data_IF_503016688976
#
_entry.id   IF_503016688976
#
_cell.length_a   1.000
_cell.length_b   1.000
_cell.length_c   1.000
_cell.angle_alpha   90.00
_cell.angle_beta   90.00
_cell.angle_gamma   90.00
#
_symmetry.space_group_name_H-M   'P 1'
#
loop_
_entity.id
_entity.type
_entity.pdbx_description
1 polymer ?
#
# COMPACT_ATOMS: atom_id res chain seq x y z
N UNK A 1 -15.19 -26.51 -10.39
CA UNK A 1 -15.31 -25.73 -9.17
C UNK A 1 -13.34 -26.18 -8.67
N UNK A 2 -12.59 -25.28 -8.48
CA UNK A 2 -11.37 -24.75 -8.21
C UNK A 2 -11.32 -24.53 -7.42
N UNK A 3 -11.33 -24.63 -5.97
CA UNK A 3 -11.46 -23.87 -4.48
C UNK A 3 -10.36 -23.50 -4.31
N UNK A 4 -9.92 -21.53 -5.09
CA UNK A 4 -8.85 -20.83 -4.08
C UNK A 4 -8.96 -20.89 -2.77
N UNK A 5 -7.72 -21.79 -2.44
CA UNK A 5 -7.65 -21.81 -0.80
C UNK A 5 -6.69 -20.45 -0.92
N UNK A 6 -6.94 -19.79 0.12
CA UNK A 6 -6.57 -18.99 0.89
C UNK A 6 -5.57 -19.48 1.96
N UNK A 7 -4.29 -19.49 1.70
CA UNK A 7 -3.02 -19.91 2.50
C UNK A 7 -2.34 -18.46 3.12
N UNK A 8 -2.40 -18.56 4.60
CA UNK A 8 -1.69 -17.48 5.53
C UNK A 8 0.06 -18.05 5.73
N UNK A 9 0.53 -16.96 5.67
CA UNK A 9 1.72 -16.84 5.59
C UNK A 9 2.08 -15.61 6.97
N UNK A 10 2.95 -16.56 8.18
CA UNK A 10 3.24 -15.52 9.81
C UNK A 10 4.62 -14.98 9.24
N UNK A 11 4.81 -14.32 8.86
CA UNK A 11 6.46 -13.65 8.73
C UNK A 11 6.78 -12.98 10.15
N UNK A 12 7.78 -13.11 11.07
CA UNK A 12 8.40 -12.67 11.69
C UNK A 12 9.70 -11.62 11.33
N UNK A 13 9.97 -10.69 12.10
CA UNK A 13 10.97 -9.99 11.72
C UNK A 13 12.24 -10.76 11.98
N UNK A 14 12.64 -11.50 10.86
CA UNK A 14 13.85 -12.72 10.83
C UNK A 14 13.70 -13.95 10.07
N UNK A 15 12.10 -14.33 9.48
CA UNK A 15 12.07 -14.98 8.23
C UNK A 15 12.21 -14.82 7.28
N UNK A 16 12.10 -15.75 6.20
CA UNK A 16 12.58 -15.79 4.93
C UNK A 16 11.20 -14.84 4.33
N UNK A 17 10.77 -13.92 3.45
CA UNK A 17 10.15 -12.96 2.81
C UNK A 17 9.00 -14.04 2.43
N UNK A 18 7.81 -14.06 1.86
CA UNK A 18 7.14 -15.25 1.24
C UNK A 18 7.48 -14.71 -0.52
N UNK A 19 7.78 -15.55 -0.87
CA UNK A 19 8.16 -15.34 -2.43
C UNK A 19 6.69 -15.17 -3.17
N UNK A 20 6.27 -13.56 -3.39
CA UNK A 20 4.82 -13.57 -4.46
C UNK A 20 5.44 -13.40 -6.04
N UNK A 21 5.60 -12.60 -6.54
CA UNK A 21 5.96 -12.08 -7.91
C UNK A 21 7.72 -12.22 -8.42
N UNK A 22 7.96 -12.67 -9.42
CA UNK A 22 8.82 -12.64 -9.53
C UNK A 22 9.12 -11.10 -10.25
N UNK A 23 10.44 -10.46 -10.43
CA UNK A 23 10.78 -8.98 -10.97
C UNK A 23 9.57 -9.23 -12.09
N UNK A 24 10.43 -9.83 -13.30
CA UNK A 24 9.62 -9.85 -14.32
C UNK A 24 8.40 -10.17 -14.42
N UNK A 25 7.80 -11.01 -13.32
CA UNK A 25 6.23 -10.82 -13.67
C UNK A 25 5.77 -9.35 -13.05
N UNK A 26 6.06 -8.92 -11.74
CA UNK A 26 5.76 -7.87 -10.72
C UNK A 26 5.75 -6.54 -12.36
N UNK A 27 6.65 -6.55 -12.97
CA UNK A 27 7.07 -5.16 -14.22
C UNK A 27 6.79 -5.77 -15.41
N UNK A 28 6.08 -6.57 -16.18
CA UNK A 28 4.79 -7.32 -17.00
C UNK A 28 4.48 -5.95 -17.21
N UNK A 29 4.05 -5.83 -18.42
CA UNK A 29 3.12 -4.36 -18.78
C UNK A 29 2.03 -4.98 -19.10
N UNK A 30 1.06 -4.03 -18.36
CA UNK A 30 -0.38 -4.44 -18.87
C UNK A 30 -0.99 -4.34 -20.43
N UNK A 31 -1.45 -6.00 -20.40
CA UNK A 31 -2.52 -6.11 -21.31
C UNK A 31 -3.81 -6.15 -21.42
N UNK A 32 -4.50 -5.58 -22.75
CA UNK A 32 -5.97 -4.82 -22.71
C UNK A 32 -6.94 -6.37 -22.98
N UNK A 33 -5.87 -7.01 -24.04
CA UNK A 33 -6.39 -8.16 -25.30
C UNK A 33 -6.36 -9.62 -24.28
N UNK A 34 -5.81 -9.81 -23.57
CA UNK A 34 -5.73 -10.79 -22.46
C UNK A 34 -5.61 -10.53 -20.83
N UNK A 35 -7.15 -10.98 -20.11
CA UNK A 35 -7.29 -10.81 -18.75
C UNK A 35 -6.28 -11.05 -17.88
N UNK A 36 -5.88 -10.52 -17.59
CA UNK A 36 -5.16 -11.25 -16.54
C UNK A 36 -5.51 -12.16 -15.58
N UNK A 37 -5.56 -13.12 -14.82
CA UNK A 37 -6.17 -14.53 -14.16
C UNK A 37 -5.45 -14.63 -13.04
N UNK A 38 -4.15 -13.96 -13.09
CA UNK A 38 -3.33 -14.11 -11.74
C UNK A 38 -2.17 -14.84 -12.72
N UNK A 39 -0.76 -15.25 -11.84
CA UNK A 39 0.72 -16.13 -12.16
C UNK A 39 0.58 -17.14 -11.44
N UNK A 40 1.75 -18.11 -11.66
CA UNK A 40 1.75 -19.55 -10.83
C UNK A 40 3.26 -18.80 -10.50
N UNK A 41 3.08 -19.06 -8.81
CA UNK A 41 4.31 -18.88 -8.26
C UNK A 41 4.66 -19.73 -7.52
N UNK A 42 5.98 -19.66 -6.63
CA UNK A 42 6.57 -20.79 -6.22
C UNK A 42 5.79 -20.90 -4.40
N UNK A 43 5.79 -21.62 -3.79
CA UNK A 43 4.79 -21.93 -2.75
C UNK A 43 3.04 -21.35 -2.86
N UNK A 44 2.39 -21.45 -3.94
CA UNK A 44 1.46 -21.00 -4.04
C UNK A 44 0.95 -21.90 -4.86
N UNK A 45 -0.49 -22.44 -4.50
CA UNK A 45 -1.45 -23.79 -5.20
C UNK A 45 -1.94 -22.40 -6.13
N UNK A 46 -2.11 -23.04 -7.74
CA UNK A 46 -2.96 -22.16 -8.45
C UNK A 46 -2.13 -21.16 -8.78
N UNK A 47 -2.89 -20.23 -9.07
CA UNK A 47 -2.71 -18.68 -9.50
C UNK A 47 -2.65 -17.51 -8.27
N UNK A 48 -1.86 -16.99 -8.45
CA UNK A 48 -1.70 -15.76 -6.97
C UNK A 48 -2.11 -14.57 -7.64
N UNK A 49 -3.35 -14.39 -7.52
CA UNK A 49 -4.10 -12.87 -8.38
C UNK A 49 -3.52 -11.62 -7.26
N UNK A 50 -3.89 -12.01 -5.68
CA UNK A 50 -3.45 -10.83 -4.91
C UNK A 50 -3.00 -11.66 -3.48
N UNK A 51 -1.91 -10.52 -2.43
CA UNK A 51 -1.45 -11.20 -1.61
C UNK A 51 -2.05 -10.34 -0.36
N UNK A 52 -2.00 -10.63 0.92
CA UNK A 52 -2.67 -10.09 2.13
C UNK A 52 -1.85 -9.88 3.07
N UNK A 53 -1.08 -8.43 3.14
CA UNK A 53 -0.78 -8.03 4.56
C UNK A 53 -0.72 -7.58 5.29
N UNK A 54 -1.29 -8.14 6.35
CA UNK A 54 -2.10 -8.05 8.18
C UNK A 54 -1.00 -7.66 9.00
N UNK A 55 -1.82 -6.45 9.70
CA UNK A 55 -0.20 -6.14 11.14
C UNK A 55 -1.47 -5.75 12.11
N UNK A 56 -0.86 -7.00 13.38
CA UNK A 56 -1.68 -6.77 14.58
C UNK A 56 -1.53 -5.34 15.19
N UNK A 57 -0.87 -4.77 14.88
CA UNK A 57 -0.91 -3.43 15.48
C UNK A 57 -1.73 -2.12 14.39
N UNK A 58 -1.80 -2.79 13.41
CA UNK A 58 -2.26 -2.06 12.09
C UNK A 58 -1.56 -1.17 11.37
N UNK A 59 -1.42 -0.50 10.60
CA UNK A 59 -0.31 0.60 10.01
C UNK A 59 -0.41 2.07 10.06
N UNK A 60 0.91 2.22 9.79
CA UNK A 60 0.76 3.80 9.84
C UNK A 60 -0.16 4.73 8.91
N UNK A 61 -1.06 4.36 7.64
CA UNK A 61 -2.16 5.26 7.10
C UNK A 61 -3.46 5.05 8.14
N UNK A 62 -3.76 3.83 9.16
CA UNK A 62 -4.04 4.09 9.74
C UNK A 62 -4.29 4.37 11.16
N UNK A 63 -3.03 5.00 11.53
CA UNK A 63 -2.48 5.14 12.47
C UNK A 63 -2.81 4.36 13.83
N UNK A 64 -2.03 3.08 13.69
CA UNK A 64 -1.75 1.72 14.66
C UNK A 64 -3.25 1.79 15.38
N UNK A 65 -4.13 2.47 15.07
CA UNK A 65 -5.64 2.21 15.76
C UNK A 65 -6.72 0.98 15.31
N UNK A 66 -6.10 -0.26 15.68
CA UNK A 66 -6.99 -1.15 15.46
C UNK A 66 -8.35 -1.07 15.85
N UNK A 67 -8.26 -0.34 17.01
CA UNK A 67 -10.00 -0.51 18.10
C UNK A 67 -11.11 0.69 17.28
N UNK A 68 -10.40 2.28 16.51
CA UNK A 68 -11.31 2.31 15.87
C UNK A 68 -11.58 2.33 14.65
N UNK A 69 -10.18 1.54 13.75
CA UNK A 69 -10.49 1.34 12.60
C UNK A 69 -11.64 -0.05 12.49
N UNK A 70 -11.79 -0.78 13.61
CA UNK A 70 -12.27 -1.63 13.44
C UNK A 70 -14.36 -1.22 13.89
N UNK A 71 -14.41 0.43 14.43
CA UNK A 71 -15.78 0.89 14.99
C UNK A 71 -16.20 1.81 13.93
N UNK A 72 -14.96 2.31 13.10
CA UNK A 72 -15.38 3.25 11.88
C UNK A 72 -16.37 1.80 10.77
N UNK A 73 -17.70 1.65 10.74
CA UNK A 73 -18.50 0.94 10.23
C UNK A 73 -17.97 1.34 8.11
N UNK A 74 -16.76 0.83 7.86
CA UNK A 74 -16.50 1.30 5.98
C UNK A 74 -17.74 0.58 5.78
N UNK A 75 -18.89 1.06 6.00
CA UNK A 75 -19.77 -0.08 4.99
C UNK A 75 -19.31 -0.03 3.79
N UNK A 76 -18.56 -1.39 3.60
CA UNK A 76 -18.47 -1.52 2.28
C UNK A 76 -19.82 -2.61 1.06
N UNK A 77 -19.22 -3.35 0.25
CA UNK A 77 -19.96 -4.12 -0.73
C UNK A 77 -20.63 -5.22 0.23
N UNK A 78 -19.76 -5.95 0.86
CA UNK A 78 -19.93 -6.85 1.59
C UNK A 78 -20.13 -6.32 3.02
N UNK A 79 -20.15 -5.74 3.72
CA UNK A 79 -20.83 -4.84 5.09
C UNK A 79 -19.62 -5.20 5.91
N UNK A 80 -18.39 -5.53 5.55
CA UNK A 80 -17.09 -5.63 6.27
C UNK A 80 -15.93 -5.13 5.53
N UNK A 81 -15.34 -4.00 5.90
CA UNK A 81 -13.87 -3.90 5.58
C UNK A 81 -13.04 -4.80 6.36
N UNK A 82 -11.68 -5.08 5.55
CA UNK A 82 -10.67 -6.37 6.75
C UNK A 82 -9.45 -4.73 6.51
N UNK A 83 -9.92 -3.85 7.69
CA UNK A 83 -9.77 -2.60 7.88
C UNK A 83 -7.74 -2.38 8.35
N UNK A 84 -7.46 -3.49 8.66
CA UNK A 84 -6.03 -3.73 9.01
C UNK A 84 -5.05 -4.53 8.10
N UNK A 85 -5.78 -4.81 6.71
CA UNK A 85 -5.57 -5.69 5.64
C UNK A 85 -5.25 -4.92 4.34
N UNK A 86 -3.66 -4.80 4.29
CA UNK A 86 -3.53 -4.15 3.39
C UNK A 86 -3.41 -5.38 1.70
N UNK A 87 -3.82 -4.75 0.77
CA UNK A 87 -4.00 -5.66 -0.68
C UNK A 87 -3.29 -6.08 -0.90
N UNK A 88 -2.11 -6.79 -1.42
CA UNK A 88 -1.18 -7.00 -1.99
C UNK A 88 -0.56 -6.83 -3.34
N UNK A 89 -0.59 -6.49 -4.17
CA UNK A 89 -0.91 -6.64 -5.82
C UNK A 89 0.82 -6.42 -6.23
N UNK A 90 0.64 -7.08 -7.70
CA UNK A 90 1.54 -7.27 -8.17
C UNK A 90 2.42 -5.37 -8.57
N UNK A 91 1.33 -4.88 -9.04
CA UNK A 91 1.95 -3.54 -9.06
C UNK A 91 2.16 -2.29 -7.68
N UNK A 92 1.92 -3.37 -6.58
CA UNK A 92 2.84 -2.76 -5.30
C UNK A 92 4.12 -3.31 -5.55
N UNK A 93 4.49 -4.34 -5.87
CA UNK A 93 5.56 -5.07 -5.86
C UNK A 93 6.67 -4.37 -6.97
N UNK A 94 6.11 -3.77 -8.07
CA UNK A 94 6.70 -2.91 -9.36
C UNK A 94 7.19 -1.91 -8.82
N UNK A 95 6.23 -0.94 -7.82
CA UNK A 95 6.80 0.13 -7.39
C UNK A 95 7.83 -0.30 -6.35
N UNK A 96 7.59 -1.64 -5.81
CA UNK A 96 9.16 -1.66 -4.75
C UNK A 96 9.88 -2.31 -5.26
N UNK A 97 10.47 -2.59 -6.43
CA UNK A 97 11.33 -3.41 -7.08
C UNK A 97 11.94 -2.48 -7.91
N UNK A 98 11.61 -1.07 -8.21
CA UNK A 98 11.84 0.21 -8.96
C UNK A 98 12.69 1.05 -7.79
N UNK A 99 12.40 1.27 -6.84
CA UNK A 99 12.56 1.53 -5.45
C UNK A 99 14.20 0.79 -4.87
N UNK A 100 14.15 -0.70 -4.91
CA UNK A 100 14.49 -1.27 -4.28
C UNK A 100 16.47 -1.06 -5.07
N UNK A 101 16.15 -1.36 -6.96
CA UNK A 101 16.76 -1.16 -7.80
C UNK A 101 17.34 0.16 -7.14
N UNK A 102 17.13 1.06 -6.93
CA UNK A 102 17.73 2.25 -7.03
C UNK A 102 18.35 2.71 -5.05
N UNK A 103 17.68 1.61 -4.19
CA UNK A 103 18.13 1.51 -2.98
C UNK A 103 19.78 0.66 -2.93
N UNK A 104 19.70 -0.45 -4.10
CA UNK A 104 20.95 -1.14 -4.56
C UNK A 104 22.52 -1.09 -4.75
N UNK A 105 22.14 0.73 -5.53
CA UNK A 105 22.92 0.99 -6.11
C UNK A 105 23.67 2.12 -5.21
N UNK A 106 23.02 1.89 -3.79
CA UNK A 106 23.94 3.30 -2.65
C UNK A 106 23.37 4.42 -3.39
N UNK A 107 22.69 4.74 -4.07
CA UNK A 107 22.25 6.08 -4.98
C UNK A 107 21.11 7.26 -4.25
N UNK A 108 20.91 6.64 -2.78
CA UNK A 108 20.02 6.78 -1.68
C UNK A 108 20.07 8.66 -1.66
N UNK A 109 20.47 9.26 -2.56
CA UNK A 109 20.83 11.05 -2.15
C UNK A 109 20.29 11.44 -3.78
N UNK A 110 19.89 10.98 -5.02
CA UNK A 110 19.70 11.45 -6.01
C UNK A 110 18.59 11.33 -7.13
N UNK A 111 17.74 10.47 -6.43
CA UNK A 111 16.08 10.75 -7.26
C UNK A 111 15.34 10.22 -6.48
N UNK A 112 14.42 11.39 -5.86
CA UNK A 112 12.91 11.09 -5.14
C UNK A 112 12.12 10.56 -6.05
N UNK A 113 11.31 9.23 -5.38
CA UNK A 113 10.26 8.54 -6.37
C UNK A 113 8.83 9.44 -5.61
N UNK A 114 7.85 9.32 -7.20
CA UNK A 114 6.61 9.40 -6.59
C UNK A 114 5.81 8.89 -7.27
N UNK A 115 4.82 8.29 -6.63
CA UNK A 115 4.00 7.19 -6.99
C UNK A 115 2.49 7.57 -7.44
N UNK A 116 2.20 7.74 -8.51
CA UNK A 116 1.54 8.09 -9.62
C UNK A 116 0.35 7.14 -9.60
N UNK A 117 -1.02 7.45 -9.54
CA UNK A 117 -1.78 6.59 -10.02
C UNK A 117 -3.59 7.28 -9.67
N UNK A 118 -4.86 6.92 -10.25
CA UNK A 118 -5.65 7.02 -9.97
C UNK A 118 -6.98 7.45 -8.74
N UNK A 119 -7.37 8.10 -8.67
CA UNK A 119 -7.47 8.61 -6.92
C UNK A 119 -8.37 7.03 -6.60
N UNK A 120 -8.16 6.85 -5.29
CA UNK A 120 -9.18 5.34 -4.71
C UNK A 120 -8.88 4.09 -5.29
N UNK A 121 -7.56 4.23 -5.52
CA UNK A 121 -6.84 2.95 -6.00
C UNK A 121 -6.21 1.99 -5.12
N UNK A 122 -6.32 2.53 -3.57
CA UNK A 122 -5.61 2.44 -2.66
C UNK A 122 -4.26 2.65 -2.34
N UNK A 123 -3.24 3.46 -3.15
CA UNK A 123 -2.06 3.44 -2.74
C UNK A 123 -1.35 4.04 -2.16
N UNK A 124 -1.94 4.63 -0.63
CA UNK A 124 -1.61 5.03 0.26
C UNK A 124 -1.55 4.36 1.51
N UNK A 125 -2.63 3.25 1.20
CA UNK A 125 -2.33 2.31 2.45
C UNK A 125 -1.95 0.89 1.90
N UNK A 126 -2.22 0.58 0.97
CA UNK A 126 -1.90 -0.78 0.32
C UNK A 126 0.14 -0.70 0.48
N UNK A 127 0.42 0.02 -0.91
CA UNK A 127 1.40 0.35 -1.31
C UNK A 127 2.77 1.02 -0.12
N UNK A 128 1.87 1.94 0.75
CA UNK A 128 2.49 2.58 1.96
C UNK A 128 3.10 1.54 2.74
N UNK A 129 1.94 0.33 2.81
CA UNK A 129 2.09 -0.64 3.64
C UNK A 129 3.23 -1.55 3.46
N UNK A 130 3.26 -1.65 2.48
CA UNK A 130 4.09 -2.67 1.56
C UNK A 130 5.68 -2.34 1.48
N UNK A 131 5.49 -0.89 1.02
CA UNK A 131 6.78 -0.44 1.02
C UNK A 131 7.60 -0.19 2.02
N UNK A 132 6.79 0.03 3.21
CA UNK A 132 7.17 0.04 4.92
C UNK A 132 7.73 -1.47 5.14
N UNK A 133 6.87 -2.13 5.14
CA UNK A 133 7.07 -3.93 4.95
C UNK A 133 8.50 -4.40 4.31
N UNK A 134 8.12 -3.76 2.96
CA UNK A 134 9.61 -4.42 2.27
C UNK A 134 11.59 -3.78 3.01
N UNK A 135 10.96 -2.32 3.33
CA UNK A 135 12.43 -1.55 3.52
C UNK A 135 12.16 -1.97 5.09
N UNK A 136 11.85 -2.22 5.94
CA UNK A 136 12.05 -3.12 7.24
C UNK A 136 12.94 -4.25 6.93
N UNK A 137 12.55 -5.32 6.23
CA UNK A 137 13.28 -6.40 5.96
C UNK A 137 14.33 -6.18 4.83
N UNK A 138 14.59 -5.40 4.40
CA UNK A 138 15.87 -5.15 3.46
C UNK A 138 17.01 -5.60 3.63
N UNK A 139 17.95 -6.65 2.82
CA UNK A 139 18.54 -7.34 3.80
C UNK A 139 19.97 -6.25 3.69
N UNK A 140 20.39 -5.40 3.30
CA UNK A 140 21.60 -4.11 3.58
C UNK A 140 21.24 -3.72 4.79
N UNK A 141 22.58 -3.60 5.96
CA UNK A 141 22.38 -3.42 6.92
C UNK A 141 22.44 -1.85 7.33
N UNK A 142 23.22 -1.51 6.05
CA UNK A 142 23.46 0.43 5.77
C UNK A 142 22.05 0.65 6.44
N UNK A 143 21.19 0.72 5.62
CA UNK A 143 19.73 1.27 5.60
C UNK A 143 19.01 0.86 7.23
N UNK A 144 19.03 2.16 8.25
CA UNK A 144 19.23 2.24 9.86
C UNK A 144 17.57 2.25 10.29
N UNK A 145 16.88 2.91 9.40
CA UNK A 145 15.53 3.73 9.60
C UNK A 145 14.78 4.25 8.48
N UNK A 146 13.80 3.79 8.59
CA UNK A 146 12.53 4.17 7.63
C UNK A 146 11.52 5.32 8.55
N UNK A 147 11.36 6.22 7.62
CA UNK A 147 10.71 7.20 7.88
C UNK A 147 9.32 7.07 7.63
N UNK A 148 8.18 6.94 8.19
CA UNK A 148 7.01 7.03 7.68
C UNK A 148 5.70 8.66 8.06
N UNK A 149 5.74 9.43 7.21
CA UNK A 149 5.09 10.61 7.10
C UNK A 149 3.70 10.23 6.74
N UNK A 150 2.71 10.99 7.36
CA UNK A 150 1.03 10.39 7.27
C UNK A 150 0.11 11.25 8.32
N UNK A 151 -1.22 11.87 7.49
CA UNK A 151 -1.96 12.53 8.27
C UNK A 151 -1.62 13.84 9.03
N UNK A 152 -0.41 14.48 9.36
CA UNK A 152 0.28 15.52 9.90
C UNK A 152 1.40 14.76 11.27
N UNK A 153 1.30 12.97 11.03
CA UNK A 153 2.08 12.33 12.06
C UNK A 153 3.34 12.15 11.30
N UNK A 154 4.35 11.52 12.12
CA UNK A 154 5.06 10.58 11.51
C UNK A 154 5.28 9.77 12.27
N UNK A 155 6.12 8.37 11.51
CA UNK A 155 6.84 7.02 12.48
C UNK A 155 7.83 6.74 12.28
N UNK A 156 8.82 6.96 13.22
CA UNK A 156 10.13 6.28 12.47
C UNK A 156 10.66 5.09 12.80
N UNK A 157 11.01 4.32 11.80
CA UNK A 157 11.12 2.99 12.88
C UNK A 157 12.52 2.56 12.70
N UNK A 158 12.95 1.94 13.71
CA UNK A 158 14.49 1.41 13.93
C UNK A 158 14.54 -0.10 13.23
N UNK A 159 15.57 -0.29 12.68
CA UNK A 159 15.37 -1.25 11.63
C UNK A 159 16.30 -2.19 12.63
N UNK A 160 17.56 -1.91 13.36
CA UNK A 160 18.43 -2.83 14.37
C UNK A 160 18.24 -3.11 15.52
N UNK A 161 17.24 -1.89 16.45
CA UNK A 161 16.83 -1.62 17.47
C UNK A 161 14.88 -2.43 17.56
N UNK A 162 14.75 -2.93 16.21
CA UNK A 162 12.97 -3.26 16.01
C UNK A 162 12.21 -2.53 16.80
N UNK A 163 12.36 -1.46 16.97
CA UNK A 163 11.81 -0.26 17.65
C UNK A 163 10.98 0.78 16.58
N UNK A 164 9.43 1.44 17.00
CA UNK A 164 9.26 2.30 16.19
C UNK A 164 8.85 3.67 17.55
N UNK A 165 9.12 5.02 16.78
CA UNK A 165 9.02 6.14 17.83
C UNK A 165 8.29 6.79 17.06
N UNK A 166 7.09 7.23 17.46
CA UNK A 166 5.94 8.15 16.93
C UNK A 166 5.95 9.99 17.51
N UNK A 167 5.75 10.40 16.41
CA UNK A 167 5.90 11.82 16.33
C UNK A 167 4.30 12.88 16.12
N UNK A 168 3.90 13.27 17.18
CA UNK A 168 2.75 14.20 16.69
C UNK A 168 2.41 15.02 15.81
N UNK A 169 3.72 15.71 15.77
CA UNK A 169 4.29 17.03 14.42
C UNK A 169 5.23 16.27 13.65
N UNK A 170 5.12 16.19 12.75
CA UNK A 170 6.01 16.11 11.69
C UNK A 170 7.35 16.69 11.42
N UNK A 171 7.63 18.35 12.20
CA UNK A 171 8.66 18.94 11.96
C UNK A 171 9.29 18.32 13.26
N UNK A 172 9.47 17.83 14.54
CA UNK A 172 9.97 16.93 15.81
C UNK A 172 10.69 16.19 14.70
N UNK A 173 9.99 14.93 14.10
CA UNK A 173 10.66 14.00 13.34
C UNK A 173 11.35 14.25 12.34
N UNK A 174 11.48 15.57 11.42
CA UNK A 174 12.37 16.13 10.90
C UNK A 174 13.60 16.48 11.43
N UNK A 175 13.63 17.25 12.87
CA UNK A 175 14.50 17.35 13.02
C UNK A 175 15.40 16.41 13.97
N UNK A 176 15.00 15.16 14.72
CA UNK A 176 15.28 14.21 14.48
C UNK A 176 16.25 13.63 13.11
N UNK A 177 15.81 13.37 12.38
CA UNK A 177 16.01 12.83 11.52
C UNK A 177 17.78 13.87 10.83
N UNK A 178 17.44 14.96 11.16
CA UNK A 178 18.49 15.96 10.74
C UNK A 178 19.37 14.96 12.22
N UNK A 179 19.10 15.31 13.39
CA UNK A 179 20.41 14.91 14.05
C UNK A 179 20.97 13.39 13.74
N UNK A 180 20.08 12.86 13.01
CA UNK A 180 20.39 11.35 12.95
C UNK A 180 21.53 11.17 11.49
N UNK A 181 21.60 12.63 10.29
CA UNK A 181 22.09 12.68 9.54
C UNK A 181 23.37 12.66 9.88
N UNK A 182 23.89 14.22 11.06
CA UNK A 182 24.54 14.52 11.56
C UNK A 182 25.77 13.37 12.18
N UNK A 183 24.81 12.46 12.77
CA UNK A 183 25.55 11.25 13.29
C UNK A 183 26.11 10.15 12.17
N UNK A 184 25.47 10.53 10.81
CA UNK A 184 25.68 9.71 9.93
C UNK A 184 25.09 8.40 9.61
N UNK A 185 23.89 8.20 10.45
CA UNK A 185 22.65 7.25 9.92
C UNK A 185 22.06 7.29 8.67
N UNK A 186 22.06 6.60 8.06
CA UNK A 186 21.53 6.14 6.87
C UNK A 186 20.17 5.67 6.78
N UNK A 187 18.63 6.72 6.16
CA UNK A 187 17.58 5.94 6.33
C UNK A 187 16.67 6.78 5.04
N UNK A 188 15.38 6.04 5.30
CA UNK A 188 14.84 6.11 4.09
C UNK A 188 13.39 6.64 4.09
N UNK A 189 12.77 7.39 3.87
CA UNK A 189 11.36 8.09 3.61
C UNK A 189 10.48 7.93 2.84
N UNK A 190 9.01 7.35 3.48
CA UNK A 190 8.06 7.12 2.85
C UNK A 190 7.28 8.43 3.31
N UNK A 191 7.03 8.93 2.18
CA UNK A 191 5.54 10.24 2.83
C UNK A 191 4.77 10.17 2.06
N UNK A 192 3.12 10.21 2.57
CA UNK A 192 2.02 10.07 2.13
C UNK A 192 1.88 11.54 2.47
N UNK A 193 1.34 12.37 1.17
CA UNK A 193 0.83 13.43 0.58
C UNK A 193 -0.95 13.63 1.31
N UNK A 194 -1.11 14.05 1.97
CA UNK A 194 -2.24 14.44 2.37
C UNK A 194 -2.74 16.05 3.07
N UNK A 195 -3.37 16.64 2.01
CA UNK A 195 -3.81 17.98 2.14
C UNK A 195 -2.99 19.01 2.25
N UNK A 196 -2.66 20.37 2.89
CA UNK A 196 -1.54 21.40 2.82
C UNK A 196 -0.12 20.80 3.87
N UNK A 197 0.43 19.95 3.23
CA UNK A 197 1.82 19.39 3.80
C UNK A 197 3.18 20.02 3.80
N UNK A 198 2.72 21.03 4.42
CA UNK A 198 3.91 22.07 4.46
C UNK A 198 5.71 21.63 4.32
N UNK A 199 5.26 20.51 5.12
CA UNK A 199 6.70 20.30 5.75
C UNK A 199 7.53 19.47 4.89
N UNK A 200 6.92 18.93 3.62
CA UNK A 200 7.38 18.51 2.39
C UNK A 200 9.21 19.17 2.10
N UNK A 201 8.84 20.46 1.60
CA UNK A 201 9.72 21.63 1.90
C UNK A 201 11.28 21.00 2.53
N UNK A 202 10.99 20.93 4.02
CA UNK A 202 12.02 20.43 5.33
C UNK A 202 12.49 19.36 4.95
N UNK A 203 11.79 18.47 4.28
CA UNK A 203 12.73 17.06 4.12
C UNK A 203 13.80 16.97 4.04
N UNK A 204 15.12 16.25 4.72
CA UNK A 204 16.12 16.57 4.12
C UNK A 204 16.47 15.78 3.03
N UNK A 205 17.75 16.00 2.40
CA UNK A 205 18.07 15.60 0.85
C UNK A 205 19.06 14.36 0.78
N UNK A 206 19.40 14.13 2.02
CA UNK A 206 20.61 12.90 2.63
C UNK A 206 20.23 11.85 2.44
N UNK A 207 18.93 11.75 3.18
CA UNK A 207 18.00 10.34 3.10
C UNK A 207 17.04 10.15 1.38
N UNK A 208 16.89 9.08 1.22
CA UNK A 208 15.69 8.65 -0.30
C UNK A 208 14.12 8.76 0.36
N UNK A 209 13.65 9.05 -0.57
CA UNK A 209 12.28 9.48 -0.76
C UNK A 209 11.41 8.55 -1.51
N UNK A 210 10.20 7.88 -1.38
CA UNK A 210 9.36 7.95 -1.88
C UNK A 210 8.15 8.21 -1.62
N UNK A 211 7.66 9.17 -2.44
CA UNK A 211 6.51 10.31 -2.62
C UNK A 211 4.83 9.43 -2.85
N UNK A 212 3.96 8.79 -1.94
CA UNK A 212 2.86 8.40 -2.02
C UNK A 212 1.48 10.12 -1.87
N UNK A 213 1.42 9.81 -3.28
CA UNK A 213 0.46 11.36 -4.14
C UNK A 213 -1.37 11.09 -4.16
N UNK A 214 -1.72 11.77 -3.75
CA UNK A 214 -3.12 11.45 -4.24
C UNK A 214 -2.45 12.77 -5.75
N UNK A 215 -3.67 12.20 -6.75
CA UNK A 215 -3.05 13.22 -8.20
C UNK A 215 -3.81 14.43 -7.64
N UNK A 216 -3.41 15.15 -7.03
CA UNK A 216 -3.39 16.58 -6.88
C UNK A 216 -2.38 17.27 -7.45
N UNK A 217 -2.52 17.80 -9.09
CA UNK A 217 -1.86 17.99 -9.91
C UNK A 217 -0.74 19.23 -9.55
N UNK A 218 -1.20 20.22 -8.97
CA UNK A 218 -0.50 21.16 -8.23
C UNK A 218 0.70 21.16 -7.64
N UNK A 219 -0.08 19.88 -6.46
CA UNK A 219 0.97 19.66 -5.60
C UNK A 219 2.24 18.77 -5.86
N UNK A 220 1.86 18.39 -7.65
CA UNK A 220 3.01 17.32 -8.33
C UNK A 220 4.04 18.30 -8.91
N UNK A 221 3.71 19.25 -9.44
CA UNK A 221 4.37 20.54 -9.91
C UNK A 221 5.23 21.07 -8.82
N UNK A 222 4.76 21.34 -7.91
CA UNK A 222 5.26 21.63 -6.50
C UNK A 222 6.32 20.50 -6.27
N UNK A 223 6.21 19.86 -5.68
CA UNK A 223 7.24 18.56 -5.39
C UNK A 223 8.54 18.61 -6.18
N UNK A 224 7.95 18.31 -8.18
CA UNK A 224 8.91 18.17 -9.29
C UNK A 224 9.86 19.38 -8.97
N UNK A 225 9.63 20.65 -8.82
CA UNK A 225 10.31 22.01 -9.45
C UNK A 225 11.37 21.69 -7.70
N UNK A 226 11.19 21.30 -6.80
CA UNK A 226 11.80 21.53 -5.33
C UNK A 226 13.09 20.34 -5.26
N UNK A 227 12.56 18.86 -6.13
CA UNK A 227 13.30 17.89 -5.91
C UNK A 227 13.24 17.73 -7.37
N UNK A 228 14.48 18.25 -7.93
CA UNK A 228 15.04 18.03 -9.38
C UNK A 228 14.99 16.37 -9.24
N UNK A 229 14.86 16.14 -10.78
CA UNK A 229 15.53 14.21 -11.10
C UNK A 229 13.98 13.47 -10.09
N UNK A 230 13.03 13.79 -9.71
CA UNK A 230 12.37 13.10 -9.47
C UNK A 230 11.53 12.34 -10.49
N UNK A 231 11.49 10.94 -9.98
CA UNK A 231 11.09 9.97 -11.21
C UNK A 231 9.92 9.76 -10.63
N UNK A 232 8.70 10.08 -11.63
CA UNK A 232 7.32 9.55 -11.69
C UNK A 232 7.36 7.60 -11.66
N UNK A 233 6.45 7.15 -10.95
CA UNK A 233 6.26 6.07 -10.65
C UNK A 233 4.67 5.62 -11.41
N UNK A 234 4.45 5.10 -12.00
CA UNK A 234 2.50 5.42 -12.64
C UNK A 234 2.52 3.76 -12.38
N UNK A 235 1.30 4.09 -11.37
CA UNK A 235 0.82 2.49 -10.96
C UNK A 235 -0.21 2.18 -11.94
N UNK A 236 -0.72 1.26 -12.24
CA UNK A 236 -1.85 0.72 -12.63
C UNK A 236 -3.03 0.36 -11.69
N UNK A 237 -4.27 0.18 -12.31
CA UNK A 237 -5.32 0.26 -11.67
C UNK A 237 -5.45 -1.17 -11.00
N UNK A 238 -6.86 -1.57 -10.31
CA UNK A 238 -6.92 -2.83 -10.17
C UNK A 238 -7.34 -3.39 -11.63
N UNK A 239 -7.14 -4.93 -11.50
CA UNK A 239 -7.57 -5.74 -11.94
C UNK A 239 -8.54 -6.61 -11.68
N UNK A 240 -9.86 -7.17 -12.49
CA UNK A 240 -10.74 -7.63 -12.41
C UNK A 240 -10.57 -8.40 -11.42
N UNK A 241 -9.56 -9.61 -11.32
CA UNK A 241 -9.26 -10.68 -10.94
C UNK A 241 -8.48 -10.25 -9.25
N UNK A 242 -8.21 -8.99 -9.12
CA UNK A 242 -7.67 -8.33 -7.73
C UNK A 242 -8.74 -8.09 -7.12
N UNK A 243 -9.46 -7.61 -7.53
CA UNK A 243 -10.73 -7.13 -7.19
C UNK A 243 -11.90 -8.41 -6.85
N UNK A 244 -12.16 -9.09 -7.55
CA UNK A 244 -12.43 -10.81 -7.13
C UNK A 244 -11.74 -10.72 -6.11
N UNK A 245 -10.71 -10.89 -5.67
CA UNK A 245 -9.96 -11.60 -5.14
C UNK A 245 -10.31 -10.93 -3.46
N UNK A 246 -10.65 -9.67 -3.54
CA UNK A 246 -10.13 -8.65 -2.91
C UNK A 246 -12.23 -9.16 -1.87
N UNK A 247 -12.81 -9.10 -2.84
CA UNK A 247 -14.10 -9.30 -2.33
C UNK A 247 -14.39 -10.58 -1.69
N UNK A 248 -13.96 -11.86 -2.43
CA UNK A 248 -13.77 -12.93 -1.50
C UNK A 248 -13.10 -12.86 0.05
N UNK A 249 -11.66 -12.56 0.05
CA UNK A 249 -11.11 -11.89 1.14
C UNK A 249 -11.72 -11.37 2.40
N UNK A 250 -12.73 -10.65 2.08
CA UNK A 250 -13.54 -9.18 3.04
C UNK A 250 -14.29 -10.47 3.37
N UNK A 251 -15.64 -10.95 2.50
CA UNK A 251 -15.94 -12.51 2.94
C UNK A 251 -15.75 -12.93 4.20
N UNK A 252 -14.58 -13.85 3.76
CA UNK A 252 -14.06 -14.84 4.65
C UNK A 252 -13.39 -14.05 5.41
N UNK A 253 -13.15 -12.79 5.84
CA UNK A 253 -12.56 -12.07 6.80
C UNK A 253 -13.89 -12.15 8.20
N UNK A 254 -15.03 -11.94 7.23
CA UNK A 254 -16.64 -12.08 8.18
C UNK A 254 -16.55 -13.03 8.44
N UNK A 255 -16.80 -14.08 8.10
CA UNK A 255 -17.18 -15.44 8.72
C UNK A 255 -16.22 -16.10 9.65
N UNK A 256 -15.50 -15.01 10.18
CA UNK A 256 -13.93 -15.29 11.23
C UNK A 256 -15.04 -14.58 12.71
N UNK A 257 -16.01 -13.70 12.09
CA UNK A 257 -16.02 -11.88 13.04
C UNK A 257 -17.62 -12.22 13.65
N UNK A 258 -18.67 -13.43 12.67
CA UNK A 258 -19.90 -13.35 13.27
C UNK A 258 -20.55 -14.45 12.44
N UNK A 259 -21.17 -15.32 13.70
CA UNK A 259 -21.98 -16.67 12.82
C UNK A 259 -23.73 -15.98 12.48
N UNK A 260 -23.98 -15.19 12.42
CA UNK A 260 -25.25 -14.73 12.49
C UNK A 260 -25.51 -13.30 12.48
N UNK A 261 -24.92 -13.04 10.34
CA UNK A 261 -25.99 -11.97 9.95
C UNK A 261 -26.49 -12.64 8.61
N UNK A 262 -27.94 -12.51 7.86
CA UNK A 262 -28.57 -12.86 6.60
C UNK A 262 -27.75 -13.21 5.72
N UNK A 263 -28.50 -14.25 4.98
CA UNK A 263 -27.34 -14.81 4.20
C UNK A 263 -27.45 -13.68 2.29
N UNK A 264 -26.73 -13.03 2.59
CA UNK A 264 -26.46 -12.00 1.24
C UNK A 264 -25.97 -13.05 0.21
N UNK A 265 -26.69 -13.44 -1.02
CA UNK A 265 -25.92 -14.65 -1.52
C UNK A 265 -24.67 -14.42 -2.01
N UNK A 266 -23.52 -15.13 -2.30
CA UNK A 266 -21.94 -14.76 -3.15
C UNK A 266 -22.26 -15.04 -4.06
N UNK A 267 -23.50 -15.42 -4.65
CA UNK A 267 -24.12 -14.84 -6.54
C UNK A 267 -24.09 -13.52 -6.74
N UNK A 268 -24.71 -12.67 -5.81
CA UNK A 268 -25.03 -11.29 -5.51
C UNK A 268 -24.14 -10.60 -5.82
N UNK A 269 -22.65 -10.13 -4.81
CA UNK A 269 -22.05 -9.87 -4.91
C UNK A 269 -21.04 -9.40 -6.07
N UNK A 270 -20.94 -10.77 -6.65
CA UNK A 270 -20.28 -10.87 -7.84
C UNK A 270 -20.60 -9.93 -9.11
N UNK A 271 -21.95 -10.81 -9.16
CA UNK A 271 -22.88 -9.54 -10.21
C UNK A 271 -22.75 -8.29 -9.82
N UNK A 272 -22.98 -7.73 -8.65
CA UNK A 272 -23.02 -6.19 -8.37
C UNK A 272 -21.33 -5.77 -8.74
N UNK A 273 -20.42 -6.62 -8.35
CA UNK A 273 -19.31 -6.34 -8.53
C UNK A 273 -18.80 -5.74 -9.78
N UNK A 274 -19.07 -6.88 -10.75
CA UNK A 274 -18.98 -6.70 -12.24
C UNK A 274 -19.41 -5.48 -12.39
N UNK A 275 -20.88 -4.98 -12.07
CA UNK A 275 -21.93 -4.07 -12.79
C UNK A 275 -20.81 -2.59 -12.55
N UNK A 276 -20.66 -2.63 -11.51
CA UNK A 276 -19.72 -1.82 -10.26
C UNK A 276 -19.09 -1.27 -11.63
N UNK A 277 -18.04 -2.67 -11.68
CA UNK A 277 -16.81 -2.28 -12.36
C UNK A 277 -17.03 -1.80 -13.83
N UNK A 278 -17.84 -2.53 -14.99
CA UNK A 278 -18.36 -1.79 -15.85
C UNK A 278 -18.73 -0.60 -15.74
N UNK A 279 -19.64 0.39 -14.86
CA UNK A 279 -19.95 1.42 -14.92
C UNK A 279 -19.06 2.39 -14.27
N UNK A 280 -17.80 2.25 -13.44
CA UNK A 280 -17.34 3.10 -12.92
C UNK A 280 -15.18 2.66 -13.15
N UNK A 281 -14.82 1.30 -13.60
CA UNK A 281 -14.32 1.01 -13.67
C UNK A 281 -13.50 0.67 -12.63
N UNK A 282 -12.15 -0.03 -12.75
CA UNK A 282 -11.50 -0.84 -11.84
C UNK A 282 -11.15 -0.20 -10.46
N UNK A 283 -12.23 0.27 -9.97
CA UNK A 283 -11.81 1.46 -8.40
C UNK A 283 -12.36 1.19 -7.32
N UNK A 284 -11.39 0.43 -6.56
CA UNK A 284 -11.96 -0.56 -5.04
C UNK A 284 -12.80 0.81 -4.33
N UNK A 285 -12.16 2.07 -4.50
CA UNK A 285 -12.98 2.67 -3.61
C UNK A 285 -14.66 2.89 -3.58
N UNK A 286 -14.62 2.56 -5.18
CA UNK A 286 -16.13 2.58 -5.45
C UNK A 286 -16.85 1.06 -5.46
N UNK A 287 -16.17 0.36 -6.60
CA UNK A 287 -16.73 -0.70 -6.26
C UNK A 287 -17.12 -1.97 -5.46
N UNK A 288 -15.99 -1.84 -4.17
CA UNK A 288 -16.00 -2.35 -2.65
C UNK A 288 -16.60 -1.90 -1.89
N UNK A 289 -17.10 -0.51 -2.29
CA UNK A 289 -17.44 0.34 -1.37
C UNK A 289 -19.23 -0.14 -0.73
N UNK A 290 -19.83 0.98 0.09
CA UNK A 290 -21.70 0.90 0.20
C UNK A 290 -22.36 1.15 -1.28
N UNK A 291 -23.01 1.10 -1.49
CA UNK A 291 -24.17 1.76 -1.82
C UNK A 291 -23.79 3.62 -2.35
N UNK A 292 -23.73 3.82 -1.08
CA UNK A 292 -24.00 5.31 -1.20
C UNK A 292 -22.84 6.13 -1.84
N UNK A 293 -21.71 5.22 -1.29
CA UNK A 293 -20.20 5.59 -1.67
C UNK A 293 -20.54 5.72 -3.57
N UNK A 294 -20.45 4.17 -3.48
CA UNK A 294 -20.79 4.02 -4.91
C UNK A 294 -21.66 5.48 -5.96
N UNK A 295 -22.67 5.02 -5.23
CA UNK A 295 -23.67 6.24 -6.11
C UNK A 295 -23.18 7.45 -6.62
N UNK A 296 -22.52 8.15 -5.13
CA UNK A 296 -21.72 9.19 -5.18
C UNK A 296 -20.67 9.79 -6.26
N UNK A 297 -20.31 8.17 -7.21
CA UNK A 297 -19.10 8.75 -8.06
C UNK A 297 -19.63 8.61 -9.65
N UNK A 298 -21.56 7.91 -9.70
CA UNK A 298 -22.14 7.93 -10.87
C UNK A 298 -22.84 8.92 -11.39
N UNK A 299 -23.47 9.82 -10.09
CA UNK A 299 -24.28 11.18 -9.99
C UNK A 299 -22.71 12.38 -10.12
#
# INVERSE_FOLDING_TARGET
MEGGGVKRARDEMGGEQPHLWSEKQADAPFDPQEPWEGDVVPGVEGRLVMAVLSSEKGWPHTLFNTGEAQKEKVDSLTGNNAVCDAYIRKEGLRVWNIVKGRLNEHRVDLDPFIVIGTPGIGKSFATGSLLLYQMLHYKPEWLKVVAYFVKGKAYLFHREERRVVSYRKQQVAVDEIEGMIRRGVKGYIIFHMGGSDAIIDHLPRSWGIVLISSPNVSKFHDFTTQRYHTVPIYMNCYEDAELKAALVWERHSQGKKQVEKENVDAADDREVLKERIDMVGPLPRYVLADKATYEKRVT
#
